data_IF_420789640096
#
_entry.id   IF_420789640096
#
_cell.length_a   1.000
_cell.length_b   1.000
_cell.length_c   1.000
_cell.angle_alpha   90.00
_cell.angle_beta   90.00
_cell.angle_gamma   90.00
#
_symmetry.space_group_name_H-M   'P 1'
#
loop_
_entity.id
_entity.type
_entity.pdbx_description
1 polymer ?
#
# COMPACT_ATOMS: atom_id res chain seq x y z
N UNK A 1 -11.76 -8.17 -10.99
CA UNK A 1 -12.66 -7.05 -10.79
C UNK A 1 -10.90 -6.27 -9.61
N UNK A 2 -10.47 -4.94 -9.87
CA UNK A 2 -9.72 -5.02 -9.40
C UNK A 2 -10.54 -4.14 -8.01
N UNK A 3 -9.92 -4.57 -6.68
CA UNK A 3 -10.73 -4.21 -5.18
C UNK A 3 -9.79 -2.69 -4.71
N UNK A 4 -10.40 -2.23 -4.34
CA UNK A 4 -9.64 -0.83 -3.99
C UNK A 4 -9.47 -0.76 -2.34
N UNK A 5 -8.47 -0.58 -1.58
CA UNK A 5 -8.53 -0.69 -0.49
C UNK A 5 -8.77 0.75 0.19
N UNK A 6 -9.09 1.34 0.99
CA UNK A 6 -8.91 2.71 1.74
C UNK A 6 -7.69 2.55 2.35
N UNK A 7 -7.08 4.00 3.09
CA UNK A 7 -5.94 3.71 4.10
C UNK A 7 -6.22 3.09 5.54
N UNK A 8 -7.34 3.09 5.95
CA UNK A 8 -7.99 2.55 7.26
C UNK A 8 -7.42 1.03 6.81
N UNK A 9 -8.13 0.65 5.68
CA UNK A 9 -7.96 -1.05 5.22
C UNK A 9 -6.78 -1.04 5.06
N UNK A 10 -5.57 -0.41 4.74
CA UNK A 10 -4.15 -0.55 3.97
C UNK A 10 -3.50 -0.58 5.53
N UNK A 11 -3.90 0.25 6.71
CA UNK A 11 -3.07 0.03 7.75
C UNK A 11 -3.05 -0.92 8.59
N UNK A 12 -4.28 -1.44 8.82
CA UNK A 12 -4.71 -3.03 9.14
C UNK A 12 -4.34 -3.85 8.34
N UNK A 13 -4.65 -4.32 7.31
CA UNK A 13 -3.42 -5.01 6.49
C UNK A 13 -2.37 -5.17 6.20
N UNK A 14 -1.46 -3.96 6.42
CA UNK A 14 0.12 -4.03 6.36
C UNK A 14 0.42 -4.03 8.19
N UNK A 15 -0.24 -3.69 8.87
CA UNK A 15 -0.02 -3.48 10.44
C UNK A 15 1.18 -2.65 10.67
N UNK A 16 1.26 -1.72 9.44
CA UNK A 16 1.86 -0.30 9.82
C UNK A 16 1.05 1.21 10.41
N UNK A 17 1.45 1.64 10.75
CA UNK A 17 0.71 3.56 10.98
C UNK A 17 0.37 3.61 9.72
N UNK A 18 -0.17 5.04 9.42
CA UNK A 18 -1.17 5.43 8.49
C UNK A 18 0.42 6.58 8.15
N UNK A 19 1.18 6.94 8.96
CA UNK A 19 2.66 8.02 8.75
C UNK A 19 3.77 6.86 8.18
N UNK A 20 3.45 5.82 7.91
CA UNK A 20 4.61 5.13 7.92
C UNK A 20 4.81 4.63 6.27
N UNK A 21 2.83 4.98 6.01
CA UNK A 21 2.70 4.41 4.65
C UNK A 21 3.30 5.54 4.13
N UNK A 22 2.46 6.75 4.37
CA UNK A 22 2.75 8.28 3.55
C UNK A 22 4.77 8.42 3.48
N UNK A 23 4.96 7.77 4.44
CA UNK A 23 6.61 8.06 4.62
C UNK A 23 7.09 7.39 3.32
N UNK A 24 6.91 5.80 2.83
CA UNK A 24 7.20 4.67 1.79
C UNK A 24 6.68 5.87 0.58
N UNK A 25 5.21 6.13 0.77
CA UNK A 25 4.83 6.63 -0.40
C UNK A 25 5.93 8.09 -0.95
N UNK A 26 6.20 8.50 0.29
CA UNK A 26 7.15 9.90 0.00
C UNK A 26 8.64 9.44 -0.50
N UNK A 27 8.98 7.97 0.07
CA UNK A 27 10.18 7.42 -0.79
C UNK A 27 10.27 7.06 -1.93
N UNK A 28 8.91 6.77 -2.90
CA UNK A 28 8.53 6.46 -3.96
C UNK A 28 8.76 4.88 -3.89
N UNK A 29 9.13 4.54 -2.98
CA UNK A 29 8.60 2.86 -2.36
C UNK A 29 7.57 2.41 -2.46
N UNK A 30 6.61 3.01 -2.41
CA UNK A 30 5.34 2.58 -2.63
C UNK A 30 4.15 2.39 -3.62
N UNK A 31 3.06 1.72 -3.46
CA UNK A 31 2.12 1.63 -4.91
C UNK A 31 1.45 3.59 -4.88
N UNK A 32 0.79 3.45 -6.04
CA UNK A 32 0.45 5.07 -6.24
C UNK A 32 -0.89 4.30 -5.71
N UNK A 33 -1.31 6.12 -5.56
CA UNK A 33 -2.93 6.13 -4.63
C UNK A 33 -3.57 6.42 -5.70
N UNK A 34 -4.71 6.25 -5.72
CA UNK A 34 -5.49 6.01 -6.98
C UNK A 34 -6.79 6.91 -5.94
N UNK A 35 -7.15 8.33 -6.76
CA UNK A 35 -8.32 9.55 -6.25
C UNK A 35 -9.39 8.50 -6.99
N UNK A 36 -10.52 8.52 -5.78
CA UNK A 36 -11.77 7.94 -5.89
C UNK A 36 -12.70 9.51 -5.71
N UNK A 37 -12.29 10.29 -5.39
CA UNK A 37 -12.83 11.52 -5.61
C UNK A 37 -12.69 12.28 -4.58
N UNK A 38 -12.83 13.63 -4.35
CA UNK A 38 -12.21 14.75 -4.42
C UNK A 38 -11.30 15.07 -2.81
N UNK A 39 -11.81 14.21 -1.66
CA UNK A 39 -10.87 13.80 -0.74
C UNK A 39 -10.55 12.03 -0.71
N UNK A 40 -11.60 11.28 -1.43
CA UNK A 40 -11.12 10.02 -1.19
C UNK A 40 -10.09 9.50 -2.50
N UNK A 41 -9.02 8.79 -1.36
CA UNK A 41 -8.18 8.45 -2.08
C UNK A 41 -8.19 6.37 -1.43
N UNK A 42 -7.59 5.78 -2.53
CA UNK A 42 -7.61 4.31 -2.55
C UNK A 42 -5.95 3.49 -3.24
N UNK A 43 -6.34 2.19 -2.69
CA UNK A 43 -5.16 1.41 -3.13
C UNK A 43 -5.47 0.60 -3.79
N UNK A 44 -5.16 0.29 -4.83
CA UNK A 44 -5.45 -1.18 -5.69
C UNK A 44 -4.43 -2.15 -4.79
N UNK A 45 -5.25 -3.40 -4.20
CA UNK A 45 -5.31 -4.60 -3.67
C UNK A 45 -4.41 -5.23 -4.20
N UNK A 46 -4.52 -5.92 -5.49
CA UNK A 46 -3.51 -6.02 -6.39
C UNK A 46 -2.18 -6.14 -6.28
N UNK A 47 -2.26 -4.12 -6.35
CA UNK A 47 -0.49 -3.90 -6.21
C UNK A 47 -0.37 -3.79 -5.49
N UNK A 48 -0.87 -3.81 -4.09
CA UNK A 48 -0.22 -3.80 -2.91
C UNK A 48 0.24 -4.87 -2.33
N UNK A 49 -0.57 -6.32 -2.90
CA UNK A 49 0.18 -7.79 -2.74
C UNK A 49 1.15 -8.21 -3.86
N UNK A 50 1.07 -7.04 -4.76
CA UNK A 50 2.69 -6.97 -5.81
C UNK A 50 4.02 -6.46 -4.69
N UNK A 51 3.76 -5.58 -4.52
CA UNK A 51 4.70 -5.03 -3.36
C UNK A 51 4.59 -5.84 -2.53
N UNK A 52 4.13 -6.59 -1.50
CA UNK A 52 4.35 -7.13 -0.40
C UNK A 52 5.46 -8.35 -1.04
N UNK A 53 5.09 -8.84 -2.08
CA UNK A 53 5.53 -10.25 -2.37
C UNK A 53 7.20 -10.16 -2.95
N UNK A 54 7.30 -8.88 -3.83
CA UNK A 54 8.53 -7.95 -4.27
C UNK A 54 9.25 -7.76 -2.79
N UNK A 55 8.78 -7.74 -2.08
CA UNK A 55 9.67 -7.09 -0.40
C UNK A 55 9.80 -8.55 0.08
N UNK A 56 9.06 -9.38 -0.14
CA UNK A 56 9.03 -10.81 0.78
C UNK A 56 10.27 -11.75 0.04
N UNK A 57 10.55 -11.17 -1.62
CA UNK A 57 11.46 -12.01 -1.95
C UNK A 57 13.01 -11.05 -1.82
N UNK A 58 13.09 -9.47 -1.19
CA UNK A 58 14.50 -9.04 -0.87
C UNK A 58 14.49 -9.04 0.03
N UNK A 59 13.67 -10.12 0.54
CA UNK A 59 14.12 -9.78 2.27
C UNK A 59 14.18 -11.24 2.58
N UNK A 60 15.75 -12.40 2.20
CA UNK A 60 15.56 -13.48 1.76
C UNK A 60 16.05 -13.90 3.46
N UNK A 61 14.78 -14.63 3.66
CA UNK A 61 14.28 -15.09 4.81
C UNK A 61 15.46 -15.79 5.40
N UNK A 62 16.14 -15.16 6.91
CA UNK A 62 17.26 -15.79 7.11
C UNK A 62 17.26 -17.19 7.74
#
# INVERSE_FOLDING_TARGET
>A
MTKIIRMNGLVNMLGISRSSIIRLEAQGDFVPKIRIGARAVGYSEEAINEWLTKRQSEMPNK
#
